data_IF_241502603995
#
_entry.id   IF_241502603995
#
_cell.length_a   1.000
_cell.length_b   1.000
_cell.length_c   1.000
_cell.angle_alpha   90.00
_cell.angle_beta   90.00
_cell.angle_gamma   90.00
#
_symmetry.space_group_name_H-M   'P 1'
#
loop_
_entity.id
_entity.type
_entity.pdbx_description
1 polymer ?
#
# COMPACT_ATOMS: atom_id res chain seq x y z
N UNK A 1 -2.03 -6.82 -25.37
CA UNK A 1 -1.00 -5.90 -25.47
C UNK A 1 0.09 -6.24 -24.07
N UNK A 2 1.40 -6.10 -24.54
CA UNK A 2 2.36 -6.93 -23.53
C UNK A 2 3.05 -5.58 -22.70
N UNK A 3 2.95 -5.66 -21.15
CA UNK A 3 3.08 -3.88 -20.85
C UNK A 3 5.17 -4.60 -19.84
N UNK A 4 5.90 -3.98 -20.14
CA UNK A 4 7.08 -4.00 -19.95
C UNK A 4 7.51 -4.19 -18.75
N UNK A 5 8.66 -4.48 -18.07
CA UNK A 5 9.18 -3.94 -16.82
C UNK A 5 9.04 -2.36 -16.50
N UNK A 6 9.76 -1.42 -17.57
CA UNK A 6 10.24 -0.04 -17.28
C UNK A 6 8.73 0.18 -16.97
N UNK A 7 7.70 0.17 -16.73
CA UNK A 7 6.62 1.03 -16.17
C UNK A 7 6.51 0.90 -15.21
N UNK A 8 7.30 0.08 -13.93
CA UNK A 8 7.21 -0.38 -12.40
C UNK A 8 8.41 0.87 -12.54
N UNK A 9 9.64 1.49 -13.07
CA UNK A 9 10.39 2.13 -12.80
C UNK A 9 9.87 4.09 -13.18
N UNK A 10 8.99 3.82 -14.10
CA UNK A 10 8.27 5.04 -14.01
C UNK A 10 7.17 4.94 -12.94
N UNK A 11 6.31 4.27 -12.82
CA UNK A 11 5.41 4.37 -11.66
C UNK A 11 6.23 4.80 -10.13
N UNK A 12 7.10 4.24 -10.01
CA UNK A 12 8.14 4.66 -8.78
C UNK A 12 8.89 5.43 -8.74
N UNK A 13 9.92 5.26 -9.33
CA UNK A 13 10.84 6.78 -9.33
C UNK A 13 10.62 7.83 -10.53
N UNK A 14 10.20 7.53 -11.47
CA UNK A 14 9.79 8.43 -12.27
C UNK A 14 8.68 9.50 -12.16
N UNK A 15 8.09 8.96 -11.35
CA UNK A 15 6.33 10.10 -10.57
C UNK A 15 7.09 10.68 -9.42
N UNK A 16 7.90 10.03 -8.50
CA UNK A 16 8.48 10.58 -7.52
C UNK A 16 9.58 10.91 -7.49
N UNK A 17 10.28 12.70 -7.71
CA UNK A 17 11.52 13.07 -7.32
C UNK A 17 12.22 12.99 -5.92
N UNK A 18 11.23 13.51 -5.10
CA UNK A 18 11.44 13.67 -4.06
C UNK A 18 10.47 12.60 -2.81
N UNK A 19 11.62 12.14 -2.02
CA UNK A 19 11.19 10.80 -0.59
C UNK A 19 10.34 11.64 0.19
N UNK A 20 9.99 12.75 0.28
CA UNK A 20 9.02 13.16 1.40
C UNK A 20 7.42 12.77 0.72
N UNK A 21 7.33 12.64 -0.66
CA UNK A 21 6.51 12.37 -1.13
C UNK A 21 5.75 11.07 -0.53
N UNK A 22 6.03 9.65 0.30
CA UNK A 22 5.87 8.98 0.50
C UNK A 22 4.96 9.48 1.82
N UNK A 23 5.21 10.06 2.75
CA UNK A 23 4.64 10.80 3.76
C UNK A 23 3.34 11.14 3.38
N UNK A 24 3.19 11.99 2.14
CA UNK A 24 1.97 12.99 1.70
C UNK A 24 1.24 11.75 1.43
N UNK A 25 1.62 10.87 0.12
CA UNK A 25 0.82 9.82 0.14
C UNK A 25 -0.11 8.84 1.00
N UNK A 26 0.68 8.38 2.01
CA UNK A 26 0.17 7.70 2.78
C UNK A 26 -0.61 7.98 3.64
N UNK A 27 -0.33 9.51 4.05
CA UNK A 27 -1.19 10.34 5.16
C UNK A 27 -1.81 11.01 4.55
N UNK A 28 -2.34 10.73 2.94
CA UNK A 28 -3.51 10.93 2.27
C UNK A 28 -4.36 10.10 2.24
N UNK A 29 -3.76 8.93 2.06
CA UNK A 29 -4.86 7.59 1.82
C UNK A 29 -5.35 7.21 3.30
N UNK A 30 -4.21 7.51 4.46
CA UNK A 30 -5.01 7.32 5.76
C UNK A 30 -6.12 8.20 5.79
N UNK A 31 -6.11 9.53 5.64
CA UNK A 31 -6.89 10.50 6.10
C UNK A 31 -8.28 10.12 5.34
N UNK A 32 -8.04 9.96 4.10
CA UNK A 32 -9.81 9.29 2.64
C UNK A 32 -10.40 7.98 3.59
N UNK A 33 -8.98 7.12 4.39
CA UNK A 33 -10.07 6.06 4.92
C UNK A 33 -10.43 6.78 5.59
N UNK A 34 -9.86 7.39 6.58
CA UNK A 34 -10.67 7.47 8.00
C UNK A 34 -12.30 8.40 7.43
N UNK A 35 -11.91 9.46 6.54
CA UNK A 35 -13.26 9.69 6.20
C UNK A 35 -14.16 8.74 5.75
N UNK A 36 -14.26 7.68 5.14
CA UNK A 36 -15.00 6.76 4.97
C UNK A 36 -15.48 5.92 5.62
N UNK A 37 -14.43 5.52 6.89
CA UNK A 37 -14.83 4.93 8.23
C UNK A 37 -15.62 5.86 9.05
N UNK A 38 -15.54 7.14 9.31
CA UNK A 38 -16.89 7.70 10.16
C UNK A 38 -18.11 7.87 9.15
N UNK A 39 -17.90 7.66 7.75
CA UNK A 39 -19.12 8.07 6.80
C UNK A 39 -19.69 6.29 6.66
N UNK A 40 -19.29 5.56 6.94
CA UNK A 40 -19.50 4.03 7.29
C UNK A 40 -20.25 3.23 9.65
N UNK A 41 -19.66 4.78 10.26
CA UNK A 41 -20.10 4.90 11.12
C UNK A 41 -19.66 3.46 12.07
N UNK A 42 -18.18 3.39 11.48
CA UNK A 42 -17.03 2.28 12.29
C UNK A 42 -15.99 3.33 13.11
N UNK A 43 -16.61 4.32 12.54
CA UNK A 43 -15.37 5.39 13.86
C UNK A 43 -16.48 6.78 13.81
N UNK A 44 -16.23 7.57 15.12
CA UNK A 44 -17.04 8.24 15.52
C UNK A 44 -16.20 10.04 15.25
N UNK A 45 -16.74 10.77 15.01
CA UNK A 45 -16.01 12.00 15.05
C UNK A 45 -14.95 12.05 16.05
N UNK A 46 -13.39 12.64 16.24
CA UNK A 46 -12.80 12.71 17.48
C UNK A 46 -12.37 11.34 17.93
N UNK A 47 -12.18 10.30 17.51
CA UNK A 47 -11.58 9.01 17.40
C UNK A 47 -10.42 8.45 16.50
N UNK A 48 -10.38 9.79 15.61
CA UNK A 48 -9.82 9.08 14.29
C UNK A 48 -8.10 9.53 14.93
N UNK A 49 -7.64 7.85 14.35
CA UNK A 49 -6.22 7.94 14.68
C UNK A 49 -5.25 8.01 13.92
N UNK A 50 -3.80 8.47 13.15
CA UNK A 50 -3.45 8.24 12.29
C UNK A 50 -1.30 8.14 13.13
N UNK A 51 -1.43 7.26 13.75
CA UNK A 51 0.20 6.47 14.20
C UNK A 51 1.27 6.66 12.99
N UNK A 52 2.46 7.48 13.40
CA UNK A 52 3.38 7.38 12.30
C UNK A 52 4.62 7.17 13.35
N UNK A 53 5.55 6.12 13.02
CA UNK A 53 6.65 5.75 13.56
C UNK A 53 7.54 5.22 12.96
N UNK A 54 8.69 6.45 14.04
CA UNK A 54 10.17 6.10 13.04
C UNK A 54 11.23 5.31 14.07
N UNK A 55 11.80 4.77 13.39
CA UNK A 55 13.19 4.44 13.69
C UNK A 55 14.12 4.49 13.18
N UNK A 56 15.29 5.23 13.44
CA UNK A 56 16.05 6.05 12.46
C UNK A 56 17.76 5.06 12.40
N UNK A 57 17.73 4.16 13.72
CA UNK A 57 18.68 2.97 13.71
C UNK A 57 18.12 2.14 12.70
N UNK A 58 17.36 1.24 12.80
CA UNK A 58 16.63 0.72 11.60
C UNK A 58 16.21 1.27 10.43
N UNK A 59 16.38 2.33 10.30
CA UNK A 59 15.80 2.79 8.67
C UNK A 59 14.49 2.61 8.56
N UNK A 60 13.68 2.44 9.53
CA UNK A 60 12.11 2.54 9.38
C UNK A 60 10.79 3.45 9.77
N UNK A 61 10.34 3.02 9.08
CA UNK A 61 8.89 4.16 9.34
C UNK A 61 7.60 3.50 8.86
N UNK A 62 6.98 3.69 10.09
CA UNK A 62 5.17 2.84 9.67
C UNK A 62 4.41 4.22 10.12
N UNK A 63 2.95 3.93 9.34
CA UNK A 63 1.85 5.18 9.16
C UNK A 63 1.00 4.40 9.35
N UNK A 64 0.22 3.95 10.39
CA UNK A 64 -1.51 2.95 10.53
C UNK A 64 -2.62 4.35 10.93
N UNK A 65 -2.99 4.08 9.93
CA UNK A 65 -4.67 4.37 10.91
C UNK A 65 -5.49 3.28 11.02
N UNK A 66 -6.47 4.12 11.80
CA UNK A 66 -7.66 3.00 12.55
C UNK A 66 -9.15 3.32 12.08
N UNK A 67 -8.64 3.21 10.29
CA UNK A 67 -9.87 3.49 9.52
C UNK A 67 -10.82 1.98 9.50
N UNK A 68 -11.17 1.75 7.97
CA UNK A 68 -11.63 0.44 7.68
C UNK A 68 -10.91 -0.60 7.96
N UNK A 69 -10.30 -0.62 7.34
CA UNK A 69 -9.03 -1.78 7.22
C UNK A 69 -9.63 -2.23 5.73
N UNK A 70 -8.86 -3.75 5.36
CA UNK A 70 -9.46 -3.89 4.15
C UNK A 70 -9.99 -5.65 4.36
N UNK A 71 -11.10 -6.21 3.90
CA UNK A 71 -11.57 -7.71 3.94
C UNK A 71 -10.53 -8.41 3.61
N UNK A 72 -9.84 -9.35 4.53
CA UNK A 72 -9.25 -10.53 3.89
C UNK A 72 -9.46 -11.18 2.23
N UNK A 73 -10.47 -11.06 1.75
CA UNK A 73 -10.96 -11.77 0.63
C UNK A 73 -10.75 -10.73 -0.66
N UNK A 74 -11.00 -8.93 -0.05
CA UNK A 74 -10.44 -7.78 -1.15
C UNK A 74 -9.19 -7.36 -0.73
N UNK A 75 -8.38 -7.79 -0.31
CA UNK A 75 -7.24 -7.51 -0.31
C UNK A 75 -5.97 -7.92 -0.88
N UNK A 76 -6.16 -8.96 -2.15
CA UNK A 76 -4.84 -8.93 -3.03
C UNK A 76 -5.66 -8.34 -4.14
N UNK A 77 -7.03 -8.31 -4.59
CA UNK A 77 -7.57 -7.14 -5.90
C UNK A 77 -7.30 -5.85 -4.87
N UNK A 78 -7.26 -5.18 -3.76
CA UNK A 78 -7.38 -3.88 -3.28
C UNK A 78 -5.79 -3.12 -2.54
N UNK A 79 -4.80 -4.12 -2.53
CA UNK A 79 -3.90 -3.42 -2.50
C UNK A 79 -2.69 -4.22 -3.32
N UNK A 80 -2.80 -5.44 -4.53
CA UNK A 80 -2.06 -6.26 -4.97
C UNK A 80 -2.23 -5.87 -6.26
N UNK A 81 -3.00 -5.46 -7.03
CA UNK A 81 -3.34 -5.23 -8.52
C UNK A 81 -2.72 -3.58 -8.42
N UNK A 82 -2.04 -3.83 -9.65
CA UNK A 82 -1.67 -2.58 -10.29
C UNK A 82 -2.33 -1.76 -11.06
N UNK A 83 -2.81 -0.42 -10.87
CA UNK A 83 -3.27 0.61 -11.71
C UNK A 83 -5.02 -0.23 -12.65
N UNK A 84 -5.48 -0.90 -11.75
CA UNK A 84 -6.54 -1.79 -11.45
C UNK A 84 -7.47 -1.06 -10.43
N UNK A 85 -7.42 0.41 -10.24
CA UNK A 85 -8.59 0.68 -8.95
C UNK A 85 -9.96 0.82 -9.84
N UNK A 86 -10.60 0.59 -9.28
CA UNK A 86 -11.83 0.47 -9.32
C UNK A 86 -12.74 1.97 -9.06
N UNK A 87 -12.02 2.85 -8.45
CA UNK A 87 -12.13 4.21 -7.88
C UNK A 87 -12.63 4.74 -9.33
N UNK A 88 -13.86 5.78 -9.18
CA UNK A 88 -14.49 6.14 -10.77
C UNK A 88 -13.69 7.79 -10.66
N UNK A 89 -13.47 8.17 -11.71
CA UNK A 89 -12.30 9.50 -12.28
C UNK A 89 -13.46 10.85 -11.52
N UNK A 90 -12.62 11.24 -10.92
CA UNK A 90 -13.60 12.36 -10.15
C UNK A 90 -14.06 12.27 -8.74
N UNK A 91 -14.33 11.44 -8.56
CA UNK A 91 -15.44 11.23 -7.03
C UNK A 91 -14.08 11.07 -5.77
N UNK A 92 -12.70 10.37 -5.97
CA UNK A 92 -11.72 9.77 -5.30
C UNK A 92 -10.44 11.00 -5.41
N UNK A 93 -10.39 11.21 -4.39
CA UNK A 93 -8.94 12.55 -4.17
C UNK A 93 -7.70 11.54 -4.38
N UNK A 94 -7.46 10.11 -4.52
CA UNK A 94 -6.20 9.55 -5.00
C UNK A 94 -6.60 9.20 -6.60
N UNK A 95 -5.57 9.78 -6.83
CA UNK A 95 -5.52 9.22 -8.69
C UNK A 95 -4.45 8.13 -8.68
N UNK A 96 -5.46 7.19 -9.26
CA UNK A 96 -5.08 6.08 -9.79
C UNK A 96 -4.68 4.56 -8.84
N UNK A 97 -4.84 4.53 -7.84
CA UNK A 97 -4.22 3.44 -6.91
C UNK A 97 -2.91 3.01 -7.29
N UNK A 98 -1.80 4.11 -7.59
CA UNK A 98 0.00 4.06 -7.66
C UNK A 98 -0.04 4.37 -6.72
N UNK A 99 -0.40 6.02 -5.99
CA UNK A 99 0.28 6.36 -4.86
C UNK A 99 1.17 5.28 -3.50
N UNK A 100 0.25 4.27 -3.21
CA UNK A 100 0.34 3.20 -2.06
C UNK A 100 2.28 2.75 -2.60
N UNK A 101 2.48 2.10 -4.19
CA UNK A 101 3.78 2.38 -4.48
C UNK A 101 4.61 3.35 -4.65
N UNK A 102 4.69 4.08 -3.96
CA UNK A 102 5.39 5.68 -3.92
C UNK A 102 7.04 5.13 -2.97
N UNK A 103 6.72 4.37 -2.41
CA UNK A 103 7.82 3.84 -1.03
C UNK A 103 8.69 2.78 -1.81
N UNK A 104 8.30 1.87 -3.01
CA UNK A 104 8.89 0.84 -3.75
C UNK A 104 10.42 1.75 -4.13
N UNK A 105 10.41 3.14 -4.69
CA UNK A 105 11.38 4.05 -4.66
C UNK A 105 12.32 4.53 -3.97
N UNK A 106 12.13 4.28 -2.83
CA UNK A 106 13.03 4.31 -1.89
C UNK A 106 13.49 3.79 -0.32
N UNK A 107 12.87 2.54 -0.25
CA UNK A 107 12.76 1.19 1.08
C UNK A 107 13.81 -0.10 0.40
N UNK A 108 14.16 -0.81 1.06
CA UNK A 108 14.42 -2.16 0.94
C UNK A 108 13.39 -2.71 0.77
N UNK A 109 12.28 -2.81 1.32
CA UNK A 109 11.09 -3.81 2.21
C UNK A 109 9.69 -2.69 1.77
N UNK A 110 8.90 -3.03 1.02
CA UNK A 110 7.44 -2.31 1.67
C UNK A 110 6.74 -3.10 2.14
N UNK A 111 6.07 -3.02 3.05
CA UNK A 111 4.49 -3.76 3.95
C UNK A 111 3.34 -2.80 4.01
N UNK A 112 2.14 -4.05 3.67
CA UNK A 112 0.87 -3.75 4.01
C UNK A 112 0.91 -4.51 5.16
N UNK A 113 -0.31 -4.36 5.97
CA UNK A 113 -0.88 -4.64 6.97
C UNK A 113 -1.79 -4.27 7.25
N UNK A 114 -3.24 -5.13 7.46
CA UNK A 114 -4.48 -4.73 7.40
C UNK A 114 -5.73 -5.74 8.24
N UNK A 115 -6.51 -5.20 8.87
CA UNK A 115 -7.57 -5.74 9.34
C UNK A 115 -8.46 -5.19 9.26
N UNK A 116 -9.72 -6.12 8.65
CA UNK A 116 -10.76 -5.08 9.03
C UNK A 116 -12.25 -5.33 9.75
N UNK A 117 -12.46 -4.97 10.48
CA UNK A 117 -14.05 -5.01 11.44
C UNK A 117 -14.64 -6.38 11.66
N UNK A 118 -14.39 -6.86 12.62
CA UNK A 118 -15.20 -8.52 12.59
C UNK A 118 -14.27 -9.79 11.94
N UNK A 119 -13.30 -9.45 11.62
CA UNK A 119 -12.72 -10.51 10.91
C UNK A 119 -11.71 -10.91 12.07
N UNK A 120 -10.83 -12.11 12.22
CA UNK A 120 -10.28 -12.70 12.97
C UNK A 120 -8.75 -12.47 12.76
N UNK A 121 -8.72 -12.17 11.66
CA UNK A 121 -7.07 -12.13 10.50
C UNK A 121 -6.79 -10.97 10.57
N UNK A 122 -5.20 -10.88 10.02
CA UNK A 122 -4.71 -9.40 9.12
C UNK A 122 -4.46 -9.83 8.25
N UNK A 123 -4.26 -9.39 7.23
CA UNK A 123 -3.96 -9.75 6.13
C UNK A 123 -2.25 -8.66 5.82
N UNK A 124 -1.21 -9.54 5.19
CA UNK A 124 0.01 -9.01 4.84
C UNK A 124 0.51 -9.21 3.73
N UNK A 125 0.89 -8.25 3.18
CA UNK A 125 1.58 -8.05 1.42
C UNK A 125 3.32 -7.72 1.49
N UNK A 126 4.27 -8.12 1.51
CA UNK A 126 5.72 -7.90 1.28
C UNK A 126 6.16 -7.43 0.17
N UNK A 127 6.86 -6.53 -0.03
CA UNK A 127 7.44 -6.23 -1.21
C UNK A 127 8.78 -6.10 -1.18
N UNK A 128 9.50 -7.00 -2.47
CA UNK A 128 11.16 -6.91 -2.43
C UNK A 128 11.31 -5.80 -3.19
N UNK A 129 11.72 -4.37 -3.10
CA UNK A 129 12.18 -3.76 -3.73
C UNK A 129 13.66 -3.53 -4.06
N UNK A 130 14.13 -4.32 -3.36
CA UNK A 130 15.75 -4.35 -3.46
C UNK A 130 15.76 -5.27 -4.99
N UNK A 131 14.92 -6.51 -4.67
CA UNK A 131 14.90 -7.22 -5.76
C UNK A 131 14.02 -6.95 -7.56
N UNK A 132 13.28 -6.08 -6.92
CA UNK A 132 12.48 -5.51 -8.19
C UNK A 132 13.77 -4.30 -8.48
N UNK A 133 14.39 -3.35 -8.24
CA UNK A 133 15.49 -3.05 -8.55
C UNK A 133 16.52 -3.50 -9.57
N UNK A 134 16.62 -4.87 -8.97
CA UNK A 134 17.96 -5.59 -9.28
C UNK A 134 17.63 -6.94 -10.31
N UNK A 135 16.14 -6.68 -10.52
CA UNK A 135 15.12 -7.38 -12.21
C UNK A 135 14.70 -6.30 -13.07
N UNK A 136 15.29 -5.19 -12.85
CA UNK A 136 15.16 -3.67 -13.90
C UNK A 136 15.95 -3.41 -14.18
N UNK A 137 17.16 -3.40 -13.37
CA UNK A 137 18.57 -3.33 -13.98
C UNK A 137 19.22 -4.30 -15.14
N UNK A 138 18.60 -5.62 -15.11
CA UNK A 138 18.91 -6.92 -15.50
C UNK A 138 18.78 -6.45 -17.09
N UNK A 139 19.81 -7.03 -18.39
CA UNK A 139 19.46 -7.09 -19.76
C UNK A 139 18.19 -7.52 -19.99
N UNK A 140 17.39 -8.80 -19.34
CA UNK A 140 16.80 -9.91 -19.72
C UNK A 140 15.43 -8.78 -19.65
N UNK A 141 14.48 -9.32 -20.48
CA UNK A 141 13.08 -8.76 -21.13
C UNK A 141 12.53 -9.35 -19.95
N UNK A 142 11.84 -8.84 -18.90
CA UNK A 142 10.51 -8.99 -18.11
C UNK A 142 9.20 -8.19 -18.25
N UNK A 143 8.29 -9.03 -18.39
CA UNK A 143 6.76 -8.36 -18.15
C UNK A 143 6.97 -7.72 -16.56
N UNK A 144 5.59 -6.68 -16.65
CA UNK A 144 5.07 -6.14 -15.40
C UNK A 144 5.06 -7.37 -14.65
N UNK A 145 4.05 -8.18 -14.60
CA UNK A 145 3.69 -9.47 -13.70
C UNK A 145 4.40 -10.19 -13.85
N UNK A 146 5.57 -10.57 -14.44
CA UNK A 146 6.63 -11.26 -14.17
C UNK A 146 7.31 -11.23 -12.75
N UNK A 147 7.89 -9.03 -12.93
CA UNK A 147 8.54 -8.66 -11.87
C UNK A 147 7.98 -8.39 -10.43
N UNK A 148 6.26 -8.24 -10.89
CA UNK A 148 5.48 -8.30 -9.64
C UNK A 148 4.93 -9.34 -8.77
N UNK A 149 5.00 -10.61 -9.40
CA UNK A 149 4.48 -11.83 -8.96
C UNK A 149 6.09 -12.42 -8.59
N UNK A 150 7.43 -11.88 -9.16
CA UNK A 150 8.53 -12.41 -7.99
C UNK A 150 9.05 -11.19 -6.62
N UNK A 151 8.55 -10.80 -6.51
CA UNK A 151 8.89 -9.56 -5.43
C UNK A 151 7.93 -9.55 -4.55
N UNK A 152 6.44 -10.00 -4.72
CA UNK A 152 5.47 -9.71 -3.54
C UNK A 152 5.41 -11.70 -2.91
N UNK A 153 5.01 -11.07 -1.66
CA UNK A 153 4.51 -12.14 -0.85
C UNK A 153 3.37 -11.95 -0.20
N UNK A 154 2.46 -12.87 -0.22
CA UNK A 154 1.24 -12.84 0.74
C UNK A 154 0.99 -13.46 2.28
N UNK A 155 0.73 -13.37 3.35
CA UNK A 155 0.26 -14.08 4.47
C UNK A 155 -0.64 -13.77 5.17
N UNK A 156 -1.41 -14.60 6.08
CA UNK A 156 -2.67 -13.88 6.91
C UNK A 156 -1.91 -14.12 8.42
N UNK A 157 -2.12 -13.74 9.19
CA UNK A 157 -1.89 -14.12 10.69
C UNK A 157 -2.90 -13.63 11.07
N UNK A 158 -2.71 -14.48 12.97
CA UNK A 158 -4.44 -14.05 13.78
C UNK A 158 -4.44 -12.65 14.36
N UNK A 159 -5.74 -12.13 14.21
CA UNK A 159 -6.15 -10.53 14.84
C UNK A 159 -7.41 -11.00 15.77
N UNK A 160 -7.23 -9.61 16.17
CA UNK A 160 -8.72 -9.81 16.90
C UNK A 160 -9.92 -8.80 16.33
N UNK A 161 -10.86 -9.37 16.55
CA UNK A 161 -11.66 -9.03 15.68
C UNK A 161 -12.82 -7.80 15.94
N UNK A 162 -12.02 -6.72 17.03
CA UNK A 162 -11.96 -5.60 17.30
C UNK A 162 -11.32 -4.46 16.49
N UNK A 163 -10.39 -5.08 15.85
CA UNK A 163 -9.27 -4.50 15.34
C UNK A 163 -9.64 -4.58 13.93
N UNK A 164 -9.30 -2.98 13.62
CA UNK A 164 -9.15 -2.42 12.24
C UNK A 164 -8.25 -0.97 11.60
N UNK A 165 -7.50 -1.26 10.66
CA UNK A 165 -6.67 -0.70 10.61
C UNK A 165 -5.91 -0.99 9.21
N UNK A 166 -5.09 -0.18 8.65
CA UNK A 166 -4.28 -0.23 7.53
C UNK A 166 -2.79 0.31 8.10
N UNK A 167 -1.78 -0.72 7.58
CA UNK A 167 -0.49 0.29 8.04
C UNK A 167 0.35 -0.12 6.66
#
# INVERSE_FOLDING_TARGET
MIVGKNILDILTTGMYSDSKVIYREYIQNACDQIDEAIRLGILSEGEEIIDIYTNIEDRYISIKDNATGVKANDFISSVGDIANSNKEIGKDKGFRGIGRLCGLAYCKTLKFTTSYLGENIKSIMICDAQKMRAMLAEKKKYTLNEVWDAIIAYSTESEKKEEHYFE
#
